data_IF_503842755255
#
_entry.id   IF_503842755255
#
_cell.length_a   1.000
_cell.length_b   1.000
_cell.length_c   1.000
_cell.angle_alpha   90.00
_cell.angle_beta   90.00
_cell.angle_gamma   90.00
#
_symmetry.space_group_name_H-M   'P 1'
#
loop_
_entity.id
_entity.type
_entity.pdbx_description
1 polymer ?
#
# COMPACT_ATOMS: atom_id res chain seq x y z
N UNK A 1 13.25 -9.57 8.84
CA UNK A 1 12.06 -9.02 10.01
C UNK A 1 11.78 -6.98 9.57
N UNK A 2 12.97 -7.06 9.58
CA UNK A 2 13.21 -5.31 9.00
C UNK A 2 12.35 -4.99 7.83
N UNK A 3 12.56 -5.82 7.01
CA UNK A 3 11.94 -5.48 5.56
C UNK A 3 10.29 -5.37 6.22
N UNK A 4 9.73 -6.38 6.65
CA UNK A 4 8.34 -6.11 6.78
C UNK A 4 7.58 -5.42 7.75
N UNK A 5 8.66 -4.88 9.06
CA UNK A 5 8.13 -3.92 9.44
C UNK A 5 8.73 -2.27 8.53
N UNK A 6 9.69 -2.36 7.77
CA UNK A 6 9.54 -0.95 7.00
C UNK A 6 8.77 -1.00 6.39
N UNK A 7 7.79 -2.13 5.38
CA UNK A 7 6.82 -2.45 4.92
C UNK A 7 5.38 -1.60 5.35
N UNK A 8 5.67 -2.39 6.56
CA UNK A 8 4.33 -1.95 7.60
C UNK A 8 4.20 -0.17 7.58
N UNK A 9 5.73 0.00 8.08
CA UNK A 9 5.56 1.45 7.97
C UNK A 9 5.22 2.23 7.04
N UNK A 10 6.14 2.08 5.85
CA UNK A 10 5.50 2.42 4.32
C UNK A 10 4.30 2.44 4.23
N UNK A 11 3.35 1.46 4.14
CA UNK A 11 1.61 1.47 4.05
C UNK A 11 1.20 2.41 4.97
N UNK A 12 1.68 2.11 6.33
CA UNK A 12 0.69 3.06 7.24
C UNK A 12 1.21 4.62 7.16
N UNK A 13 2.28 5.15 7.17
CA UNK A 13 2.77 6.78 6.50
C UNK A 13 1.67 7.08 5.23
N UNK A 14 1.46 6.15 3.67
CA UNK A 14 0.97 6.45 3.12
C UNK A 14 -0.36 6.50 2.82
N UNK A 15 -1.14 5.63 3.61
CA UNK A 15 -2.17 5.92 4.18
C UNK A 15 -2.74 7.52 5.28
N UNK A 16 -1.60 7.19 6.34
CA UNK A 16 -1.98 9.19 6.59
C UNK A 16 -1.64 10.11 6.16
N UNK A 17 -0.93 9.78 4.88
CA UNK A 17 -0.54 11.00 4.08
C UNK A 17 -2.11 11.12 3.25
N UNK A 18 -2.74 9.98 2.64
CA UNK A 18 -4.01 10.47 1.73
C UNK A 18 -4.93 10.72 2.75
N UNK A 19 -4.86 10.09 4.21
CA UNK A 19 -6.33 10.91 4.90
C UNK A 19 -6.37 12.91 5.04
N UNK A 20 -4.81 12.85 5.47
CA UNK A 20 -4.43 14.10 5.26
C UNK A 20 -4.60 15.01 4.08
N UNK A 21 -4.84 14.34 2.82
CA UNK A 21 -5.21 14.90 1.80
C UNK A 21 -6.74 15.07 1.92
N UNK A 22 -7.49 13.84 2.10
CA UNK A 22 -8.91 13.42 2.27
C UNK A 22 -9.33 14.65 3.28
N UNK A 23 -8.78 15.24 4.29
CA UNK A 23 -9.15 16.20 5.03
C UNK A 23 -9.11 17.38 4.91
N UNK A 24 -8.49 18.08 3.99
CA UNK A 24 -8.17 19.23 3.73
C UNK A 24 -8.96 19.61 2.13
N UNK A 25 -9.26 18.23 1.20
CA UNK A 25 -9.87 18.36 0.25
C UNK A 25 -10.92 17.41 0.06
N UNK A 26 -12.20 17.71 1.04
CA UNK A 26 -13.02 16.66 1.48
C UNK A 26 -14.05 16.72 0.01
N UNK A 27 -13.28 16.39 -1.23
CA UNK A 27 -14.40 16.41 -2.93
C UNK A 27 -14.67 14.89 -3.05
N UNK A 28 -15.91 14.51 -2.77
CA UNK A 28 -16.32 13.16 -3.04
C UNK A 28 -15.90 11.92 -3.92
N UNK A 29 -15.03 12.29 -5.39
CA UNK A 29 -15.09 12.11 -6.27
C UNK A 29 -13.38 11.86 -5.57
N UNK A 30 -12.24 12.41 -5.36
CA UNK A 30 -11.42 12.55 -4.53
C UNK A 30 -11.13 11.63 -3.96
N UNK A 31 -12.26 11.74 -2.46
CA UNK A 31 -12.43 10.22 -1.75
C UNK A 31 -12.47 8.80 -1.89
N UNK A 32 -13.49 9.08 -2.80
CA UNK A 32 -13.43 7.80 -3.58
C UNK A 32 -12.26 6.63 -4.57
N UNK A 33 -11.66 7.78 -5.11
CA UNK A 33 -10.66 7.51 -5.66
C UNK A 33 -9.86 7.02 -4.55
N UNK A 34 -9.34 7.93 -3.21
CA UNK A 34 -8.34 7.65 -2.21
C UNK A 34 -8.59 6.13 -1.82
N UNK A 35 -10.00 5.99 -1.76
CA UNK A 35 -10.22 4.96 -1.13
C UNK A 35 -9.93 3.61 -2.17
N UNK A 36 -10.26 3.72 -2.75
CA UNK A 36 -10.01 2.76 -3.92
C UNK A 36 -8.52 2.08 -3.91
N UNK A 37 -7.65 3.28 -3.89
CA UNK A 37 -6.42 3.28 -4.43
C UNK A 37 -5.88 2.88 -3.08
N UNK A 38 -6.31 2.83 -2.03
CA UNK A 38 -5.72 2.54 -0.72
C UNK A 38 -5.78 1.19 -0.45
N UNK A 39 -7.19 0.63 -0.55
CA UNK A 39 -7.32 -0.99 -0.87
C UNK A 39 -6.92 -1.58 -1.72
N UNK A 40 -6.49 -0.81 -3.47
CA UNK A 40 -5.46 -1.79 -3.91
C UNK A 40 -3.82 -1.92 -3.61
N UNK A 41 -3.61 -0.80 -2.58
CA UNK A 41 -2.21 -0.78 -2.07
C UNK A 41 -2.09 -1.77 -1.48
N UNK A 42 -2.81 -1.98 -0.25
CA UNK A 42 -3.13 -3.23 0.73
C UNK A 42 -3.26 -4.41 0.32
N UNK A 43 -4.03 -4.49 -0.82
CA UNK A 43 -4.04 -5.82 -1.18
C UNK A 43 -2.83 -6.27 -2.15
N UNK A 44 -1.98 -4.98 -2.99
CA UNK A 44 -0.79 -5.18 -3.40
C UNK A 44 0.32 -5.84 -2.32
N UNK A 45 0.50 -4.98 -1.02
CA UNK A 45 1.17 -5.45 -0.10
C UNK A 45 0.56 -6.48 0.13
N UNK A 46 -0.72 -6.61 0.40
CA UNK A 46 -0.55 -8.72 1.66
C UNK A 46 -0.28 -9.37 0.87
N UNK A 47 -0.64 -9.54 -0.68
CA UNK A 47 -0.03 -10.15 -2.15
C UNK A 47 1.46 -10.45 -1.79
N UNK A 48 2.28 -9.53 -1.64
CA UNK A 48 3.71 -9.51 -1.46
C UNK A 48 4.58 -9.69 -0.44
N UNK A 49 3.54 -9.58 0.90
CA UNK A 49 4.10 -10.32 1.83
C UNK A 49 3.66 -11.99 2.22
N UNK A 50 2.64 -12.32 1.58
CA UNK A 50 2.23 -13.80 1.66
C UNK A 50 2.94 -14.71 0.72
N UNK A 51 3.31 -14.40 -0.38
CA UNK A 51 4.11 -14.52 -1.57
C UNK A 51 5.48 -13.99 -1.66
N UNK A 52 6.94 -14.50 -0.65
CA UNK A 52 7.84 -14.16 -0.36
C UNK A 52 8.68 -15.49 -1.90
N UNK A 53 7.91 -16.12 -2.73
CA UNK A 53 8.07 -16.86 -3.40
C UNK A 53 8.78 -16.92 -5.29
N UNK A 54 8.27 -16.00 -5.26
CA UNK A 54 8.82 -15.66 -6.60
C UNK A 54 10.67 -15.48 -7.21
N UNK A 55 11.33 -16.77 -6.33
CA UNK A 55 12.87 -16.84 -6.48
C UNK A 55 13.12 -16.64 -7.70
N UNK A 56 13.62 -15.39 -8.23
CA UNK A 56 14.34 -15.90 -9.39
C UNK A 56 14.76 -17.04 -9.49
N UNK A 57 14.63 -17.79 -10.90
CA UNK A 57 14.77 -19.02 -11.59
C UNK A 57 16.04 -19.15 -11.87
N UNK A 58 16.73 -20.06 -11.65
CA UNK A 58 18.58 -20.33 -11.90
C UNK A 58 18.56 -20.98 -13.29
N UNK A 59 18.39 -20.08 -14.67
CA UNK A 59 18.36 -20.12 -15.66
C UNK A 59 19.27 -19.58 -16.69
N UNK A 60 20.08 -19.26 -17.12
CA UNK A 60 21.46 -19.52 -17.79
C UNK A 60 22.73 -19.08 -17.58
#
# INVERSE_FOLDING_TARGET
>A
MTDKIMAIAALATMIAFLGVVAWFVPEPDLIGVIVFVSLLAVYDFWHTLRDPGRKGRPDA
#
